data_IF_879200107274
#
_entry.id   IF_879200107274
#
_cell.length_a   1.000
_cell.length_b   1.000
_cell.length_c   1.000
_cell.angle_alpha   90.00
_cell.angle_beta   90.00
_cell.angle_gamma   90.00
#
_symmetry.space_group_name_H-M   'P 1'
#
loop_
_entity.id
_entity.type
_entity.pdbx_description
1 polymer ?
#
# COMPACT_ATOMS: atom_id res chain seq x y z
N UNK A 1 3.55 -17.17 -19.52
CA UNK A 1 4.32 -16.65 -18.37
C UNK A 1 4.16 -15.25 -18.59
N UNK A 2 3.12 -14.23 -18.19
CA UNK A 2 3.50 -12.87 -18.58
C UNK A 2 4.65 -11.94 -18.12
N UNK A 3 5.19 -11.09 -18.69
CA UNK A 3 6.23 -10.08 -18.66
C UNK A 3 5.89 -9.28 -17.06
N UNK A 4 6.87 -9.83 -16.16
CA UNK A 4 6.60 -8.83 -14.83
C UNK A 4 7.31 -7.72 -15.00
N UNK A 5 6.94 -6.75 -14.17
CA UNK A 5 7.39 -5.76 -13.83
C UNK A 5 7.45 -5.30 -12.12
N UNK A 6 8.64 -4.76 -11.54
CA UNK A 6 8.85 -4.60 -9.90
C UNK A 6 8.70 -3.15 -9.56
N UNK A 7 7.49 -2.30 -9.19
CA UNK A 7 7.72 -1.17 -8.28
C UNK A 7 8.11 -1.38 -7.22
N UNK A 8 8.69 -0.36 -6.70
CA UNK A 8 9.36 -0.61 -5.37
C UNK A 8 10.09 0.93 -4.68
N UNK A 9 10.10 0.89 -2.83
CA UNK A 9 10.84 2.72 -2.91
C UNK A 9 10.05 2.47 -1.69
N UNK A 10 10.39 3.85 -1.07
CA UNK A 10 10.11 4.11 0.64
C UNK A 10 8.75 4.75 0.70
N UNK A 11 7.46 4.64 1.26
CA UNK A 11 6.71 5.32 2.03
C UNK A 11 7.68 6.32 2.99
N UNK A 12 7.45 7.71 2.52
CA UNK A 12 8.06 8.35 3.46
C UNK A 12 7.37 8.39 5.29
N UNK A 13 7.60 8.20 6.22
CA UNK A 13 7.64 8.29 7.68
C UNK A 13 7.57 10.22 7.43
N UNK A 14 6.49 10.23 9.05
CA UNK A 14 6.57 11.90 8.77
C UNK A 14 5.40 11.77 10.61
N UNK A 15 5.50 13.39 11.16
CA UNK A 15 4.85 13.61 12.44
C UNK A 15 3.60 13.64 12.48
N UNK A 16 3.03 13.09 10.73
CA UNK A 16 1.32 13.07 10.66
C UNK A 16 1.14 11.59 10.59
N UNK A 17 -0.17 10.91 11.41
CA UNK A 17 -0.33 9.86 11.58
C UNK A 17 -0.78 9.39 9.58
N UNK A 18 -0.46 10.20 8.63
CA UNK A 18 -1.10 9.96 7.61
C UNK A 18 0.01 10.52 6.54
N UNK A 19 0.41 9.68 5.62
CA UNK A 19 1.50 10.11 4.46
C UNK A 19 0.96 10.65 3.23
N UNK A 20 1.35 11.61 2.29
CA UNK A 20 0.93 11.94 1.06
C UNK A 20 0.84 10.93 0.25
N UNK A 21 0.29 10.45 -0.44
CA UNK A 21 -0.24 9.18 -1.39
C UNK A 21 0.54 9.12 -2.04
N UNK A 22 1.01 7.92 -2.67
CA UNK A 22 2.44 7.77 -3.86
C UNK A 22 1.89 7.38 -5.26
N UNK A 23 2.28 8.21 -6.14
CA UNK A 23 1.81 7.44 -7.65
C UNK A 23 2.45 6.69 -8.25
N UNK A 24 2.34 5.31 -8.51
CA UNK A 24 2.88 4.24 -8.99
C UNK A 24 2.34 4.49 -10.31
N UNK A 25 3.34 4.78 -11.26
CA UNK A 25 2.57 5.17 -12.94
C UNK A 25 3.02 3.40 -13.21
N UNK A 26 1.71 3.40 -13.85
CA UNK A 26 1.73 1.94 -14.93
C UNK A 26 0.83 1.81 -16.33
N UNK A 27 -0.11 3.07 -15.86
CA UNK A 27 -1.03 3.22 -17.11
C UNK A 27 0.13 4.24 -18.08
N UNK A 28 0.11 3.87 -19.54
CA UNK A 28 1.25 4.17 -20.67
C UNK A 28 0.29 4.94 -21.56
N UNK A 29 -1.18 4.74 -21.52
CA UNK A 29 -2.08 5.18 -22.21
C UNK A 29 -2.58 3.92 -23.71
N UNK A 30 -1.91 3.08 -23.16
CA UNK A 30 -1.92 2.03 -23.90
C UNK A 30 -3.22 0.67 -22.62
N UNK A 31 -4.53 1.02 -23.82
CA UNK A 31 -5.53 -0.31 -23.14
C UNK A 31 -5.65 -1.68 -23.82
N UNK A 32 -4.38 -2.11 -24.42
CA UNK A 32 -4.35 -3.09 -24.44
C UNK A 32 -3.21 -4.21 -23.74
N UNK A 33 -2.56 -3.30 -22.94
CA UNK A 33 -1.52 -3.78 -21.96
C UNK A 33 -2.25 -3.53 -20.56
N UNK A 34 -2.45 -3.73 -19.74
CA UNK A 34 -3.05 -3.99 -18.15
C UNK A 34 -2.35 -4.80 -17.65
N UNK A 35 -1.92 -4.75 -15.80
CA UNK A 35 -1.36 -5.46 -15.48
C UNK A 35 -2.16 -5.85 -14.21
N UNK A 36 -1.53 -7.06 -13.70
CA UNK A 36 -2.09 -7.76 -12.42
C UNK A 36 -1.27 -7.87 -10.97
N UNK A 37 -1.80 -7.40 -10.26
CA UNK A 37 -0.51 -7.67 -9.12
C UNK A 37 -0.47 -9.19 -8.79
N UNK A 38 0.66 -9.02 -8.64
CA UNK A 38 1.31 -11.04 -8.32
C UNK A 38 1.73 -11.00 -7.26
N UNK A 39 2.63 -9.71 -6.77
CA UNK A 39 3.36 -10.00 -4.93
C UNK A 39 2.88 -8.51 -4.69
N UNK A 40 3.13 -8.54 -3.24
CA UNK A 40 2.69 -7.27 -2.64
C UNK A 40 3.27 -7.56 -1.37
N UNK A 41 4.33 -6.63 -1.10
CA UNK A 41 5.30 -6.68 0.21
C UNK A 41 5.39 -5.13 0.88
N UNK A 42 5.33 -5.00 1.94
CA UNK A 42 5.46 -4.23 2.87
C UNK A 42 6.26 -4.73 4.18
N UNK A 43 7.35 -4.09 4.33
CA UNK A 43 8.31 -3.59 5.38
C UNK A 43 9.02 -2.70 5.98
N UNK A 44 9.57 -2.56 7.17
CA UNK A 44 10.32 -1.61 7.73
C UNK A 44 11.65 -0.74 7.16
N UNK A 45 11.71 -0.20 7.21
CA UNK A 45 13.10 0.39 6.35
C UNK A 45 13.90 0.44 7.92
N UNK A 46 15.59 0.33 8.01
CA UNK A 46 16.09 -0.21 8.82
C UNK A 46 16.81 1.69 8.99
N UNK A 47 16.47 2.51 8.55
CA UNK A 47 17.45 3.66 8.18
C UNK A 47 17.46 4.57 9.78
N UNK A 48 16.28 4.38 10.23
CA UNK A 48 16.49 5.39 11.50
C UNK A 48 17.26 4.65 12.85
N UNK A 49 18.50 3.99 12.70
CA UNK A 49 19.71 3.88 13.79
C UNK A 49 19.85 4.52 14.56
N UNK A 50 19.31 5.49 15.57
CA UNK A 50 19.99 6.10 16.39
C UNK A 50 20.50 5.37 18.01
N UNK A 51 21.63 5.23 17.90
CA UNK A 51 22.36 4.04 18.54
C UNK A 51 21.41 4.20 19.58
N UNK A 52 21.37 2.37 20.66
CA UNK A 52 21.89 1.91 21.72
C UNK A 52 21.86 0.66 21.55
N UNK A 53 22.67 0.38 22.48
CA UNK A 53 23.56 -1.45 22.50
C UNK A 53 22.51 -1.84 23.42
N UNK A 54 21.71 -2.24 22.37
CA UNK A 54 20.63 -3.73 22.55
C UNK A 54 20.38 -4.41 21.22
N UNK A 55 20.63 -5.39 20.89
CA UNK A 55 20.47 -5.88 19.27
C UNK A 55 18.55 -6.89 19.74
N UNK A 56 17.53 -6.08 20.44
CA UNK A 56 16.38 -6.69 20.41
C UNK A 56 15.40 -5.44 20.77
N UNK A 57 15.37 -4.21 20.12
CA UNK A 57 13.99 -3.39 19.97
C UNK A 57 14.19 -2.88 18.81
N UNK A 58 13.94 -2.93 17.51
CA UNK A 58 14.22 -1.95 16.60
C UNK A 58 12.60 -1.57 16.67
N UNK A 59 13.32 0.01 17.28
CA UNK A 59 12.55 1.03 17.71
C UNK A 59 11.80 2.08 16.38
N UNK A 60 11.21 0.79 15.47
CA UNK A 60 10.66 1.73 14.17
C UNK A 60 9.30 1.86 14.44
N UNK A 61 8.21 2.03 15.62
CA UNK A 61 7.29 2.33 16.03
C UNK A 61 7.37 2.79 17.38
N UNK A 62 7.42 3.93 17.57
CA UNK A 62 8.05 4.60 18.89
C UNK A 62 6.85 5.30 19.63
N UNK A 63 5.91 4.19 19.66
CA UNK A 63 4.60 4.17 20.79
C UNK A 63 4.00 2.88 20.73
N UNK A 64 4.22 2.24 22.02
CA UNK A 64 4.32 1.31 22.63
C UNK A 64 2.63 0.80 22.42
N UNK A 65 2.13 1.26 21.12
CA UNK A 65 0.00 0.58 20.66
C UNK A 65 0.11 1.12 19.15
N UNK A 66 1.32 1.10 18.79
CA UNK A 66 0.66 2.06 16.87
C UNK A 66 0.34 0.65 16.32
N UNK A 67 -0.95 0.80 15.60
CA UNK A 67 -0.88 0.30 14.38
C UNK A 67 -0.38 0.82 12.95
N UNK A 68 -0.04 0.17 11.83
CA UNK A 68 0.43 0.95 10.86
C UNK A 68 -0.06 -0.07 9.38
N UNK A 69 -0.83 1.03 8.93
CA UNK A 69 -2.23 0.35 7.68
C UNK A 69 -1.73 0.58 6.16
N UNK A 70 -1.40 0.27 5.21
CA UNK A 70 -0.67 0.68 4.14
C UNK A 70 -2.34 0.10 3.46
N UNK A 71 -2.11 1.22 2.37
CA UNK A 71 -3.06 0.42 1.29
C UNK A 71 -2.90 0.53 -0.15
N UNK A 72 -3.17 -0.34 -1.11
CA UNK A 72 -2.67 -0.01 -2.58
C UNK A 72 -4.19 0.52 -3.30
N UNK A 73 -4.72 1.43 -3.74
CA UNK A 73 -5.71 2.07 -4.40
C UNK A 73 -5.51 1.84 -5.63
N UNK A 74 -7.00 2.39 -6.26
CA UNK A 74 -6.95 2.43 -8.28
C UNK A 74 -7.31 3.84 -8.24
N UNK A 75 -7.52 4.87 -6.94
CA UNK A 75 -7.42 6.50 -7.09
C UNK A 75 -6.92 6.63 -5.85
N UNK A 76 -6.33 8.18 -6.29
CA UNK A 76 -6.00 9.16 -4.84
C UNK A 76 -7.33 8.77 -3.52
N UNK A 77 -8.64 9.41 -4.60
CA UNK A 77 -9.73 9.07 -3.29
C UNK A 77 -9.71 7.72 -2.67
N UNK A 78 -9.57 6.60 -2.87
CA UNK A 78 -9.59 5.61 -2.31
C UNK A 78 -8.64 5.59 -1.00
N UNK A 79 -7.76 6.77 -1.32
CA UNK A 79 -6.74 6.40 0.33
C UNK A 79 -7.24 7.52 1.38
N UNK A 80 -8.54 7.13 1.81
CA UNK A 80 -8.77 8.74 2.93
C UNK A 80 -7.97 8.16 4.30
N UNK A 81 -8.07 9.05 5.17
CA UNK A 81 -6.78 8.38 6.44
C UNK A 81 -8.09 8.07 7.02
N UNK A 82 -7.83 7.26 7.69
CA UNK A 82 -8.91 6.30 8.62
C UNK A 82 -9.61 5.14 7.31
N UNK A 83 -9.61 5.14 6.58
CA UNK A 83 -10.54 5.00 5.68
C UNK A 83 -10.11 3.54 5.16
N UNK A 84 -9.56 2.40 5.15
CA UNK A 84 -8.76 1.11 4.66
C UNK A 84 -10.33 0.16 5.00
N UNK A 85 -11.10 -0.24 4.01
CA UNK A 85 -12.21 -1.04 3.81
C UNK A 85 -11.80 -1.86 3.20
N UNK A 86 -11.87 -3.42 3.28
CA UNK A 86 -12.07 -4.51 2.40
C UNK A 86 -13.12 -4.21 1.83
N UNK A 87 -14.48 -3.41 1.78
CA UNK A 87 -15.81 -3.47 1.08
C UNK A 87 -15.28 -2.44 0.24
N UNK A 88 -14.34 -1.47 -0.01
CA UNK A 88 -14.37 -0.50 -0.66
C UNK A 88 -13.37 -1.05 -2.49
N UNK A 89 -14.29 -1.24 -3.08
CA UNK A 89 -13.80 -1.27 -4.98
C UNK A 89 -12.35 -0.72 -5.14
N UNK A 90 -12.53 0.24 -4.61
CA UNK A 90 -11.22 0.90 -4.99
C UNK A 90 -9.77 0.28 -4.87
N UNK A 91 -9.87 -0.06 -3.50
CA UNK A 91 -8.69 -0.62 -2.95
C UNK A 91 -8.53 -2.45 -2.77
N UNK A 92 -7.56 -2.38 -3.74
CA UNK A 92 -6.75 -3.86 -4.11
C UNK A 92 -5.70 -4.76 -3.28
N UNK A 93 -5.04 -4.16 -2.48
CA UNK A 93 -4.44 -4.39 -1.59
C UNK A 93 -4.20 -3.93 -0.07
N UNK A 94 -4.19 -4.75 0.98
CA UNK A 94 -3.78 -4.03 2.28
C UNK A 94 -2.71 -4.40 3.32
N UNK A 95 -1.69 -3.86 3.86
CA UNK A 95 -0.95 -4.30 4.90
C UNK A 95 -1.28 -3.32 5.88
N UNK A 96 -1.45 -4.41 7.05
CA UNK A 96 -1.13 -4.32 8.20
C UNK A 96 0.19 -4.48 9.18
N UNK A 97 0.74 -3.56 10.42
CA UNK A 97 1.80 -4.44 11.31
C UNK A 97 1.28 -3.76 12.25
N UNK A 98 1.78 -4.06 13.39
CA UNK A 98 1.30 -4.01 15.29
C UNK A 98 2.39 -3.93 15.86
N UNK A 99 2.75 -3.16 16.82
CA UNK A 99 3.66 -2.89 18.08
C UNK A 99 5.34 -2.38 17.69
N UNK A 100 6.12 -2.70 18.74
CA UNK A 100 7.20 -2.54 18.62
C UNK A 100 8.41 -2.97 18.32
N UNK A 101 7.91 -4.67 17.58
CA UNK A 101 9.20 -5.41 16.86
C UNK A 101 8.70 -6.06 15.80
N UNK A 102 9.43 -5.84 15.03
CA UNK A 102 9.56 -6.20 13.33
C UNK A 102 8.50 -7.21 13.03
N UNK A 103 7.43 -7.08 13.05
CA UNK A 103 6.76 -8.30 12.85
C UNK A 103 6.14 -8.00 11.12
N UNK A 104 6.34 -9.19 10.53
CA UNK A 104 5.66 -9.40 9.50
C UNK A 104 4.16 -9.12 9.34
N UNK A 105 4.36 -7.64 8.43
CA UNK A 105 3.30 -7.01 7.90
C UNK A 105 1.85 -7.92 7.47
N UNK A 106 1.02 -8.25 8.15
CA UNK A 106 -0.12 -9.03 7.78
C UNK A 106 -0.74 -8.49 6.23
N UNK A 107 -0.11 -9.25 5.02
CA UNK A 107 -0.97 -9.02 3.84
C UNK A 107 -1.83 -9.49 3.30
N UNK A 108 -2.79 -8.74 2.54
CA UNK A 108 -3.79 -8.99 1.53
C UNK A 108 -3.88 -8.89 0.52
N UNK A 109 -4.29 -9.16 -0.77
CA UNK A 109 -4.32 -8.85 -1.83
C UNK A 109 -5.52 -9.24 -2.63
N UNK A 110 -6.04 -8.56 -2.94
CA UNK A 110 -7.30 -8.80 -4.23
C UNK A 110 -6.34 -9.76 -5.08
N UNK A 111 -5.94 -11.29 -5.40
CA UNK A 111 -5.73 -11.74 -6.62
C UNK A 111 -6.01 -11.48 -8.25
N UNK A 112 -7.57 -11.22 -7.87
CA UNK A 112 -8.15 -11.11 -9.22
C UNK A 112 -8.16 -10.06 -9.76
N UNK A 113 -8.12 -8.73 -9.25
CA UNK A 113 -7.84 -7.60 -9.61
C UNK A 113 -6.87 -7.26 -11.01
N UNK A 114 -7.50 -6.94 -12.26
CA UNK A 114 -7.17 -6.13 -13.35
C UNK A 114 -6.77 -4.56 -13.60
N UNK A 115 -5.85 -4.18 -13.67
CA UNK A 115 -4.95 -2.88 -13.38
C UNK A 115 -5.06 -2.12 -14.60
N UNK A 116 -6.30 -1.18 -14.98
CA UNK A 116 -6.00 -0.54 -16.65
C UNK A 116 -5.73 1.09 -16.07
N UNK A 117 -5.32 1.57 -14.89
CA UNK A 117 -4.73 2.57 -14.79
C UNK A 117 -3.91 2.98 -14.27
N UNK A 118 -2.87 3.55 -13.47
CA UNK A 118 -2.45 3.98 -12.28
C UNK A 118 -2.71 3.10 -10.77
N UNK A 119 -1.45 3.17 -10.06
CA UNK A 119 -2.29 2.46 -8.96
C UNK A 119 -1.46 3.85 -8.12
N UNK A 120 -2.21 3.87 -6.87
CA UNK A 120 -2.04 4.91 -5.42
C UNK A 120 -1.38 3.86 -4.29
N UNK A 121 -0.86 4.60 -3.37
CA UNK A 121 0.12 3.78 -2.37
C UNK A 121 -0.55 4.68 -1.09
N UNK A 122 -1.23 4.58 -0.12
CA UNK A 122 -1.07 5.00 1.09
C UNK A 122 -0.66 4.33 2.28
N UNK A 123 -0.02 5.04 3.27
CA UNK A 123 0.06 4.54 4.48
C UNK A 123 -0.70 5.60 5.87
N UNK A 124 -1.20 4.59 6.76
CA UNK A 124 -1.61 5.02 8.05
C UNK A 124 -1.35 4.60 9.30
N UNK A 125 -1.49 5.84 10.29
CA UNK A 125 -0.61 4.82 11.69
C UNK A 125 -1.40 5.68 13.01
N UNK A 126 -1.90 4.91 13.76
CA UNK A 126 -2.71 5.42 14.93
C UNK A 126 -2.22 4.37 15.79
N UNK A 127 -2.73 4.94 17.07
CA UNK A 127 -2.44 4.66 18.48
C UNK A 127 -3.63 3.71 18.84
N UNK A 128 -3.56 2.53 19.53
CA UNK A 128 -4.79 1.65 19.41
C UNK A 128 -5.31 1.79 20.41
N UNK A 129 -4.74 2.65 21.69
CA UNK A 129 -4.92 2.55 23.01
C UNK A 129 -5.90 3.60 23.04
N UNK A 130 -5.44 4.86 23.03
CA UNK A 130 -6.62 6.19 22.75
C UNK A 130 -7.20 6.66 21.72
N UNK A 131 -7.21 5.38 20.32
CA UNK A 131 -7.32 6.12 18.70
C UNK A 131 -6.98 7.33 18.99
N UNK A 132 -6.05 7.87 18.95
CA UNK A 132 -5.27 8.87 18.33
C UNK A 132 -4.32 9.38 16.85
N UNK A 133 -4.44 9.68 16.35
CA UNK A 133 -4.12 10.15 14.88
C UNK A 133 -2.58 10.62 15.03
N UNK A 134 -2.29 11.14 16.05
CA UNK A 134 -0.65 11.96 16.68
C UNK A 134 0.65 11.24 16.97
N UNK A 135 0.86 10.21 15.73
CA UNK A 135 1.64 9.03 15.60
C UNK A 135 2.36 9.09 14.95
N UNK A 136 4.63 9.41 15.04
CA UNK A 136 4.97 9.23 14.04
C UNK A 136 4.95 8.10 13.55
N UNK A 137 4.96 8.34 11.91
CA UNK A 137 5.06 7.10 11.24
C UNK A 137 6.48 6.84 10.73
N UNK A 138 7.28 5.81 10.40
CA UNK A 138 8.67 5.53 10.28
C UNK A 138 8.41 5.28 8.91
N UNK A 139 9.21 5.35 7.81
CA UNK A 139 9.77 5.31 6.54
C UNK A 139 10.04 3.08 6.18
N UNK A 140 8.60 2.97 5.64
CA UNK A 140 8.47 1.74 5.32
C UNK A 140 8.68 1.57 3.37
N UNK A 141 9.54 0.42 3.53
CA UNK A 141 9.51 -0.25 2.46
C UNK A 141 8.63 -0.77 1.53
N UNK A 142 8.27 -0.33 0.20
CA UNK A 142 7.26 -1.43 -0.79
C UNK A 142 7.87 -1.72 -1.71
N UNK A 143 7.20 -3.23 -1.95
CA UNK A 143 7.45 -3.98 -3.09
C UNK A 143 6.42 -4.62 -3.65
N UNK A 144 5.76 -4.45 -5.00
CA UNK A 144 4.80 -4.23 -5.87
C UNK A 144 5.18 -5.43 -7.11
N UNK A 145 4.56 -6.40 -7.07
CA UNK A 145 5.66 -7.07 -8.53
C UNK A 145 4.19 -7.06 -9.12
N UNK A 146 3.81 -6.83 -10.53
CA UNK A 146 2.53 -6.79 -11.56
C UNK A 146 2.96 -7.63 -12.69
N UNK A 147 2.24 -8.29 -13.00
CA UNK A 147 2.44 -9.00 -14.05
C UNK A 147 1.40 -8.41 -15.45
N UNK A 148 1.70 -7.86 -16.78
CA UNK A 148 1.26 -7.92 -18.16
C UNK A 148 0.42 -9.14 -18.37
N UNK A 149 -1.09 -8.67 -18.40
CA UNK A 149 -2.14 -9.59 -18.65
C UNK A 149 -2.47 -8.50 -20.01
N UNK A 150 -2.42 -9.52 -21.00
CA UNK A 150 -3.61 -9.28 -21.96
C UNK A 150 -5.16 -9.60 -22.07
N UNK A 151 -5.40 -8.08 -22.63
CA UNK A 151 -6.67 -8.41 -22.46
C UNK A 151 -7.31 -7.01 -24.00
N UNK A 152 -8.91 -7.58 -24.14
CA UNK A 152 -9.08 -6.62 -25.35
C UNK A 152 -9.26 -5.40 -24.72
N UNK A 153 -9.63 -4.50 -25.78
CA UNK A 153 -9.75 -3.05 -25.15
C UNK A 153 -11.27 -2.93 -24.94
N UNK A 154 -12.16 -3.99 -25.20
CA UNK A 154 -13.05 -3.53 -24.51
C UNK A 154 -13.42 -4.43 -23.32
N UNK A 155 -12.73 -5.44 -22.90
CA UNK A 155 -12.40 -5.69 -21.58
C UNK A 155 -11.81 -4.49 -20.76
N UNK A 156 -11.15 -3.94 -21.10
CA UNK A 156 -10.17 -2.74 -20.36
C UNK A 156 -11.15 -1.60 -20.45
N UNK A 157 -12.36 -1.07 -21.28
CA UNK A 157 -13.25 -0.67 -20.83
C UNK A 157 -14.47 -0.93 -20.07
N UNK A 158 -14.44 -2.15 -19.88
CA UNK A 158 -15.41 -2.59 -19.13
C UNK A 158 -15.00 -2.56 -17.61
N UNK A 159 -14.26 -3.22 -17.60
CA UNK A 159 -13.09 -3.00 -16.30
C UNK A 159 -12.83 -1.99 -15.64
N UNK A 160 -12.44 -0.57 -16.23
CA UNK A 160 -12.77 0.38 -15.88
C UNK A 160 -14.16 1.44 -15.45
N UNK A 161 -15.30 0.68 -16.01
CA UNK A 161 -16.18 1.62 -16.04
C UNK A 161 -16.62 0.55 -14.64
N UNK A 162 -16.75 -0.52 -14.77
CA UNK A 162 -17.33 -1.36 -13.50
C UNK A 162 -16.47 -0.39 -12.26
N UNK A 163 -15.78 -0.31 -12.30
CA UNK A 163 -14.64 0.51 -11.32
C UNK A 163 -15.10 2.08 -11.21
N UNK A 164 -15.61 2.31 -11.78
CA UNK A 164 -15.95 3.54 -11.64
C UNK A 164 -17.65 3.86 -11.19
N UNK A 165 -18.46 2.55 -11.75
CA UNK A 165 -19.90 2.11 -11.23
C UNK A 165 -20.36 1.92 -9.70
N UNK A 166 -18.90 1.55 -9.05
CA UNK A 166 -19.47 0.59 -7.80
C UNK A 166 -18.64 2.28 -6.58
N UNK A 167 -18.82 3.26 -7.03
CA UNK A 167 -18.27 4.45 -6.20
C UNK A 167 -20.13 5.07 -6.04
#
# INVERSE_FOLDING_TARGET
MGKRMTLRGIIPGGSLAWTNPIRLQLNNGDFTRNYKVVEWEIFPSMNRLGGTSNMGSYTAITSNSNMTNVCLALEESGLTAGDFRFNDSRQIAWAQGYGTTPQNFRQSLDPNHIIVQDLWLGAYAFDINDGSTETTTVDLNYRVVVEVVSSSMNEAVLQLIKEQSQD
#
